data_IF_204916704897
#
_entry.id   IF_204916704897
#
_cell.length_a   1.000
_cell.length_b   1.000
_cell.length_c   1.000
_cell.angle_alpha   90.00
_cell.angle_beta   90.00
_cell.angle_gamma   90.00
#
_symmetry.space_group_name_H-M   'P 1'
#
loop_
_entity.id
_entity.type
_entity.pdbx_description
1 polymer ?
#
# COMPACT_ATOMS: atom_id res chain seq x y z
N UNK A 1 27.19 20.69 13.46
CA UNK A 1 25.66 19.89 14.24
C UNK A 1 24.83 20.19 13.60
N UNK A 2 24.00 20.82 12.84
CA UNK A 2 22.73 20.91 12.37
C UNK A 2 22.84 20.32 10.99
N UNK A 3 23.77 20.09 9.92
CA UNK A 3 24.09 19.48 9.23
C UNK A 3 23.79 17.85 9.26
N UNK A 4 25.08 17.45 10.40
CA UNK A 4 25.04 16.07 10.59
C UNK A 4 23.86 15.36 10.84
N UNK A 5 22.54 16.23 11.99
CA UNK A 5 21.34 15.76 12.14
C UNK A 5 20.57 15.16 10.85
N UNK A 6 20.53 16.76 9.80
CA UNK A 6 19.85 16.15 9.06
C UNK A 6 20.15 15.03 7.88
N UNK A 7 21.03 14.83 8.08
CA UNK A 7 22.13 13.66 7.41
C UNK A 7 21.66 12.70 7.92
N UNK A 8 21.95 12.71 9.13
CA UNK A 8 21.40 11.40 9.70
C UNK A 8 19.82 10.84 9.73
N UNK A 9 18.74 11.95 9.68
CA UNK A 9 17.45 11.96 9.28
C UNK A 9 16.98 11.23 7.55
N UNK A 10 17.94 12.00 6.81
CA UNK A 10 17.71 11.44 5.68
C UNK A 10 18.25 10.20 5.34
N UNK A 11 19.53 9.38 6.19
CA UNK A 11 19.92 7.81 5.87
C UNK A 11 18.18 6.97 6.64
N UNK A 12 18.04 7.81 7.79
CA UNK A 12 16.89 6.91 8.50
C UNK A 12 15.91 6.80 7.30
N UNK A 13 15.59 7.88 6.95
CA UNK A 13 14.24 7.43 6.15
C UNK A 13 14.75 7.36 4.78
N UNK A 14 15.84 6.67 4.49
CA UNK A 14 16.34 6.20 3.38
C UNK A 14 15.67 4.55 3.57
N UNK A 15 16.38 4.29 4.85
CA UNK A 15 16.16 3.03 5.07
C UNK A 15 15.16 2.46 5.64
N UNK A 16 14.42 3.49 6.28
CA UNK A 16 12.73 2.92 6.65
C UNK A 16 12.12 3.05 4.71
N UNK A 17 12.41 4.00 3.43
CA UNK A 17 11.81 3.67 2.46
C UNK A 17 11.90 1.77 1.97
N UNK A 18 13.65 1.59 2.19
CA UNK A 18 13.89 0.15 1.69
C UNK A 18 13.13 -1.13 2.21
N UNK A 19 12.59 -0.74 3.74
CA UNK A 19 12.64 -1.54 4.25
C UNK A 19 10.72 -1.69 4.07
N UNK A 20 10.11 -0.59 3.61
CA UNK A 20 8.75 -0.37 3.63
C UNK A 20 8.47 -1.06 1.81
N UNK A 21 9.70 -1.04 0.93
CA UNK A 21 9.29 -1.95 -0.32
C UNK A 21 9.23 -3.07 -0.18
N UNK A 22 9.26 -3.71 0.52
CA UNK A 22 9.60 -4.93 1.02
C UNK A 22 8.47 -5.48 1.36
N UNK A 23 7.88 -6.47 0.73
CA UNK A 23 6.81 -7.28 1.47
C UNK A 23 7.59 -7.88 2.59
N UNK A 24 6.87 -8.26 3.20
CA UNK A 24 7.19 -9.60 4.54
C UNK A 24 6.87 -10.99 4.71
N UNK A 25 7.19 -11.83 5.03
CA UNK A 25 6.30 -13.59 4.67
C UNK A 25 4.78 -13.12 4.53
N UNK A 26 4.99 -14.22 3.89
CA UNK A 26 3.03 -14.43 3.37
C UNK A 26 2.33 -14.87 4.79
N UNK A 27 1.30 -14.01 5.38
CA UNK A 27 0.58 -14.85 6.12
C UNK A 27 -0.77 -14.31 5.77
N UNK A 28 -1.48 -14.18 4.92
CA UNK A 28 -2.86 -14.47 4.39
C UNK A 28 -2.52 -14.73 3.07
N UNK A 29 -3.43 -15.68 2.24
CA UNK A 29 -4.23 -15.88 0.98
C UNK A 29 -5.32 -15.46 0.48
N UNK A 30 -5.23 -14.65 -0.65
CA UNK A 30 -6.62 -14.27 -0.83
C UNK A 30 -7.03 -14.89 -2.06
N UNK A 31 -7.85 -15.68 -2.08
CA UNK A 31 -8.25 -16.21 -3.75
C UNK A 31 -9.62 -15.66 -3.85
N UNK A 32 -9.76 -14.80 -5.06
CA UNK A 32 -11.04 -14.02 -5.61
C UNK A 32 -10.59 -14.01 -7.13
N UNK A 33 -11.96 -13.47 -7.64
CA UNK A 33 -11.76 -13.13 -9.38
C UNK A 33 -11.19 -11.56 -9.92
N UNK A 34 -10.82 -11.76 -11.04
CA UNK A 34 -10.63 -10.91 -11.34
C UNK A 34 -11.39 -9.40 -11.62
N UNK A 35 -12.96 -9.82 -11.22
CA UNK A 35 -13.71 -8.60 -11.19
C UNK A 35 -13.46 -7.73 -10.04
N UNK A 36 -13.53 -8.73 -8.76
CA UNK A 36 -13.60 -8.40 -7.36
C UNK A 36 -11.78 -7.71 -7.08
N UNK A 37 -11.14 -8.28 -7.57
CA UNK A 37 -9.84 -7.08 -8.05
C UNK A 37 -9.67 -6.12 -8.37
N UNK A 38 -10.07 -5.72 -9.61
CA UNK A 38 -10.74 -4.64 -10.05
C UNK A 38 -11.48 -3.36 -9.32
N UNK A 39 -12.35 -3.72 -8.12
CA UNK A 39 -12.73 -3.24 -7.51
C UNK A 39 -12.00 -2.55 -6.27
N UNK A 40 -11.46 -3.57 -5.60
CA UNK A 40 -10.21 -3.52 -5.37
C UNK A 40 -9.17 -2.59 -5.46
N UNK A 41 -8.77 -2.24 -6.43
CA UNK A 41 -8.20 -1.45 -7.01
C UNK A 41 -8.83 -0.29 -7.51
N UNK A 42 -10.18 -0.07 -7.55
CA UNK A 42 -10.77 1.26 -7.50
C UNK A 42 -10.88 1.88 -5.82
N UNK A 43 -11.01 0.86 -5.17
CA UNK A 43 -11.19 1.58 -3.98
C UNK A 43 -9.85 2.21 -3.31
N UNK A 44 -8.82 1.51 -4.00
CA UNK A 44 -7.71 1.84 -3.04
C UNK A 44 -7.51 3.10 -3.90
N UNK A 45 -7.62 3.58 -4.97
CA UNK A 45 -7.68 4.53 -5.94
C UNK A 45 -7.93 5.62 -4.79
N UNK A 46 -9.66 5.19 -4.53
CA UNK A 46 -10.26 6.48 -3.82
C UNK A 46 -10.00 7.27 -2.77
N UNK A 47 -9.50 5.88 -2.00
CA UNK A 47 -8.67 5.84 -0.74
C UNK A 47 -7.19 6.60 -0.50
N UNK A 48 -6.79 6.60 -1.82
CA UNK A 48 -5.56 7.21 -1.93
C UNK A 48 -5.41 8.58 -2.33
N UNK A 49 -6.74 9.13 -3.66
CA UNK A 49 -7.26 10.19 -4.08
C UNK A 49 -7.62 11.10 -2.17
N UNK A 50 -8.58 10.40 -1.35
CA UNK A 50 -9.14 11.14 -0.50
C UNK A 50 -7.98 11.47 0.80
N UNK A 51 -7.02 10.42 0.55
CA UNK A 51 -5.81 10.77 1.80
C UNK A 51 -4.85 11.96 0.62
N UNK A 52 -4.35 11.92 -0.38
CA UNK A 52 -3.96 13.54 -0.98
C UNK A 52 -4.80 14.15 -0.66
N UNK A 53 -5.98 14.58 -0.96
CA UNK A 53 -6.64 15.94 -0.33
C UNK A 53 -6.43 15.83 0.72
N UNK A 54 -6.75 15.51 1.72
CA UNK A 54 -6.49 15.87 2.80
C UNK A 54 -5.32 16.54 3.37
N UNK A 55 -4.07 15.66 2.93
CA UNK A 55 -2.22 16.26 2.77
C UNK A 55 -2.43 17.40 2.37
N UNK A 56 -3.19 17.90 1.22
CA UNK A 56 -2.97 18.93 0.54
C UNK A 56 -3.60 20.03 1.34
N UNK A 57 -4.51 19.57 2.04
CA UNK A 57 -5.56 21.18 2.51
C UNK A 57 -5.04 21.49 3.37
N UNK A 58 -3.93 20.68 4.29
CA UNK A 58 -3.25 20.84 5.62
C UNK A 58 -2.26 22.12 5.42
N UNK A 59 -1.77 22.74 6.13
CA UNK A 59 -1.20 23.81 6.54
C UNK A 59 0.24 23.42 6.53
N UNK A 60 0.12 22.18 7.98
CA UNK A 60 0.97 21.74 8.21
C UNK A 60 1.04 20.49 8.75
N UNK A 61 1.47 19.20 7.83
CA UNK A 61 1.31 17.90 8.49
C UNK A 61 2.93 17.51 9.73
N UNK A 62 2.46 17.22 10.55
CA UNK A 62 3.61 16.84 11.80
C UNK A 62 4.01 15.95 11.18
N UNK A 63 5.64 15.70 11.83
CA UNK A 63 6.64 14.90 10.63
C UNK A 63 6.37 13.02 11.02
N UNK A 64 6.24 12.97 12.24
CA UNK A 64 5.35 11.77 12.95
C UNK A 64 4.27 11.38 12.07
N UNK A 65 2.98 12.18 11.68
CA UNK A 65 1.85 11.59 10.80
C UNK A 65 1.96 11.54 9.16
N UNK A 66 3.58 12.45 8.55
CA UNK A 66 3.68 12.50 7.34
C UNK A 66 4.78 10.74 7.07
N UNK A 67 5.36 10.99 8.35
CA UNK A 67 6.08 9.42 8.56
C UNK A 67 5.30 7.55 8.33
N UNK A 68 4.20 8.06 8.94
CA UNK A 68 2.84 7.16 8.87
C UNK A 68 2.40 6.84 7.95
N UNK A 69 1.63 8.20 7.00
CA UNK A 69 1.26 8.16 5.68
C UNK A 69 2.53 7.60 4.47
N UNK A 70 3.56 7.91 4.90
CA UNK A 70 4.57 7.34 3.81
C UNK A 70 4.39 6.04 3.87
N UNK A 71 5.04 5.24 4.99
CA UNK A 71 4.67 4.11 5.14
C UNK A 71 3.42 3.21 4.67
N UNK A 72 2.38 3.77 4.92
CA UNK A 72 0.93 3.22 4.45
C UNK A 72 0.91 3.23 3.41
N UNK A 73 1.19 4.35 2.12
CA UNK A 73 1.53 4.80 0.93
C UNK A 73 2.41 3.04 0.55
N UNK A 74 3.27 3.23 0.58
CA UNK A 74 4.34 1.86 0.31
C UNK A 74 3.90 0.47 0.32
N UNK A 75 2.83 0.47 1.90
CA UNK A 75 1.82 -1.02 2.01
C UNK A 75 1.23 -0.65 0.62
N UNK A 76 0.62 0.44 0.36
CA UNK A 76 -0.47 0.10 -0.25
C UNK A 76 -0.14 -0.28 -2.07
N UNK A 77 1.42 0.37 -2.53
CA UNK A 77 2.01 0.22 -3.69
C UNK A 77 2.16 -1.20 -3.41
N UNK A 78 2.95 -1.70 -2.76
CA UNK A 78 3.47 -3.44 -2.85
C UNK A 78 1.54 -4.56 -2.97
N UNK A 79 0.55 -3.76 -2.34
CA UNK A 79 -0.62 -4.18 -2.37
C UNK A 79 -1.36 -3.93 -3.90
N UNK A 80 -1.39 -2.99 -4.55
CA UNK A 80 -1.75 -2.82 -5.78
C UNK A 80 -1.04 -3.92 -7.25
N UNK A 81 0.61 -3.56 -7.24
CA UNK A 81 1.57 -4.19 -7.51
C UNK A 81 1.15 -5.86 -7.30
N UNK A 82 0.73 -6.19 -6.66
CA UNK A 82 0.32 -7.82 -6.32
C UNK A 82 -1.14 -8.00 -6.55
N UNK A 83 -2.23 -7.14 -6.80
CA UNK A 83 -3.33 -7.18 -7.24
C UNK A 83 -3.66 -7.18 -9.40
N UNK A 84 -2.72 -5.93 -9.66
CA UNK A 84 -1.89 -6.03 -10.85
C UNK A 84 -1.72 -7.35 -11.54
N UNK A 85 -0.28 -7.70 -10.72
CA UNK A 85 0.17 -9.07 -11.21
C UNK A 85 -0.97 -10.57 -11.22
N UNK A 86 -1.51 -10.44 -10.11
CA UNK A 86 -2.94 -11.53 -10.26
C UNK A 86 -3.75 -11.11 -11.50
N UNK A 87 -4.53 -10.17 -11.92
CA UNK A 87 -5.09 -9.91 -13.20
C UNK A 87 -4.00 -10.41 -14.34
N UNK A 88 -2.60 -9.73 -14.35
CA UNK A 88 -2.14 -10.24 -15.50
C UNK A 88 -1.55 -12.21 -15.82
N UNK A 89 -1.60 -12.82 -14.40
CA UNK A 89 -1.24 -14.23 -14.27
C UNK A 89 -2.85 -15.04 -14.76
N UNK A 90 -4.17 -14.46 -14.44
CA UNK A 90 -5.05 -15.13 -14.71
C UNK A 90 -5.49 -15.11 -16.23
N UNK A 91 -5.34 -13.55 -16.69
CA UNK A 91 -5.72 -13.55 -18.20
C UNK A 91 -4.52 -14.68 -18.83
N UNK A 92 -3.21 -14.38 -18.63
CA UNK A 92 -2.37 -15.19 -19.42
C UNK A 92 -3.26 -16.80 -18.95
N UNK A 93 -3.55 -17.21 -18.39
CA UNK A 93 -4.24 -18.91 -17.98
C UNK A 93 -5.08 -18.68 -18.34
N UNK A 94 -5.73 -17.75 -18.94
CA UNK A 94 -7.45 -18.14 -19.31
C UNK A 94 -8.36 -18.47 -18.07
N UNK A 95 -8.03 -17.47 -16.76
CA UNK A 95 -9.03 -18.46 -15.72
C UNK A 95 -9.55 -16.69 -15.29
N UNK A 96 -10.52 -16.61 -14.51
CA UNK A 96 -10.96 -15.45 -14.05
C UNK A 96 -10.77 -15.45 -12.53
N UNK A 97 -9.75 -16.67 -11.94
CA UNK A 97 -9.17 -16.39 -10.34
C UNK A 97 -7.96 -16.70 -10.25
N UNK A 98 -7.45 -15.55 -8.88
CA UNK A 98 -6.33 -15.66 -8.75
C UNK A 98 -6.06 -15.71 -7.26
N UNK A 99 -4.85 -16.61 -7.39
CA UNK A 99 -4.39 -16.13 -5.55
C UNK A 99 -3.53 -14.90 -5.32
N UNK A 100 -4.03 -14.18 -4.17
CA UNK A 100 -2.96 -13.17 -3.71
C UNK A 100 -2.72 -13.40 -2.55
N UNK A 101 -1.19 -13.43 -2.46
CA UNK A 101 -0.12 -13.89 -1.01
C UNK A 101 -0.24 -12.04 -0.12
N UNK A 102 -0.38 -12.08 0.67
CA UNK A 102 -1.03 -10.91 1.59
C UNK A 102 0.22 -11.36 2.65
N UNK A 103 0.89 -9.80 2.86
CA UNK A 103 1.90 -9.85 4.34
C UNK A 103 0.82 -9.71 5.53
N UNK A 104 1.74 -9.73 7.30
CA UNK A 104 0.33 -8.73 7.59
C UNK A 104 -0.12 -7.68 7.47
N UNK A 105 0.55 -6.75 7.43
CA UNK A 105 0.39 -5.16 7.01
C UNK A 105 -0.25 -5.46 5.70
N UNK A 106 -0.14 -5.56 4.75
CA UNK A 106 -0.80 -5.89 3.78
C UNK A 106 -2.45 -6.36 3.97
N UNK A 107 -2.38 -7.42 4.55
CA UNK A 107 -3.88 -7.95 4.59
C UNK A 107 -4.50 -7.14 5.97
N UNK A 108 -3.83 -6.21 6.94
CA UNK A 108 -4.98 -5.53 7.40
C UNK A 108 -5.20 -4.39 6.30
N UNK A 109 -4.39 -3.59 5.84
CA UNK A 109 -4.74 -2.66 5.53
C UNK A 109 -5.62 -2.69 4.05
N UNK A 110 -5.75 -3.92 3.57
CA UNK A 110 -7.03 -4.06 2.72
C UNK A 110 -8.09 -4.08 3.35
N UNK A 111 -8.24 -5.48 4.26
CA UNK A 111 -9.39 -5.32 5.35
C UNK A 111 -10.13 -4.30 5.58
N UNK A 112 -9.35 -3.17 6.07
CA UNK A 112 -9.42 -1.92 5.84
C UNK A 112 -10.56 -1.34 5.37
N UNK A 113 -9.55 -0.67 4.02
CA UNK A 113 -10.15 -0.04 3.00
C UNK A 113 -11.59 -0.94 2.72
N UNK A 114 -11.35 -1.88 2.41
CA UNK A 114 -12.59 -2.80 1.95
C UNK A 114 -13.73 -2.64 3.15
N UNK A 115 -13.92 -2.25 5.01
CA UNK A 115 -14.53 -2.45 5.72
C UNK A 115 -14.88 -0.72 5.31
N UNK A 116 -13.90 0.12 5.55
CA UNK A 116 -14.42 1.62 5.04
C UNK A 116 -15.38 2.18 4.00
N UNK A 117 -15.46 1.83 3.12
CA UNK A 117 -15.99 2.03 1.72
C UNK A 117 -17.65 0.99 0.87
N UNK A 118 -17.73 0.04 2.18
CA UNK A 118 -19.36 -0.29 2.71
C UNK A 118 -20.23 0.03 3.15
#
# INVERSE_FOLDING_TARGET
>A
MKDQTIRALEYAVRMLKKEWEKSGETKKVLETDTTEIRSMLEKINDDVKMSNEAMTGAEAIPFGESIEQSKRNYILLRIGRKLVKATEKAEKKGTVYSKIELDKEEAKLLTQIMKEQG
#
